data_IF_573980867665
#
_entry.id   IF_573980867665
#
_cell.length_a   1.000
_cell.length_b   1.000
_cell.length_c   1.000
_cell.angle_alpha   90.00
_cell.angle_beta   90.00
_cell.angle_gamma   90.00
#
_symmetry.space_group_name_H-M   'P 1'
#
loop_
_entity.id
_entity.type
_entity.pdbx_description
1 polymer ?
#
# COMPACT_ATOMS: atom_id res chain seq x y z
N UNK A 1 7.37 18.89 -0.03
CA UNK A 1 7.11 17.55 -0.90
C UNK A 1 5.82 18.01 -1.87
N UNK A 2 6.54 17.59 -3.19
CA UNK A 2 5.23 18.07 -3.84
C UNK A 2 4.17 17.34 -3.73
N UNK A 3 2.88 17.58 -4.13
CA UNK A 3 1.69 16.98 -4.30
C UNK A 3 1.79 15.64 -5.53
N UNK A 4 0.74 14.94 -4.84
CA UNK A 4 0.61 13.72 -6.08
C UNK A 4 0.44 14.55 -7.83
N UNK A 5 1.12 13.69 -8.30
CA UNK A 5 0.59 14.26 -9.84
C UNK A 5 -0.43 13.89 -10.15
N UNK A 6 -1.11 14.10 -11.30
CA UNK A 6 -2.32 13.37 -12.02
C UNK A 6 -1.78 12.01 -13.09
N UNK A 7 -0.72 12.12 -12.81
CA UNK A 7 -0.47 10.79 -13.78
C UNK A 7 0.74 10.33 -12.83
N UNK A 8 0.77 9.08 -12.43
CA UNK A 8 1.60 8.00 -11.77
C UNK A 8 2.13 7.05 -12.27
N UNK A 9 3.34 6.78 -12.00
CA UNK A 9 4.13 4.88 -12.68
C UNK A 9 3.78 4.00 -11.55
N UNK A 10 3.28 2.87 -12.13
CA UNK A 10 2.71 1.97 -11.12
C UNK A 10 3.57 0.99 -11.43
N UNK A 11 4.10 -0.26 -10.27
CA UNK A 11 5.34 -1.07 -10.13
C UNK A 11 5.21 -2.60 -10.16
N UNK A 12 3.31 -2.87 -10.66
CA UNK A 12 2.64 -3.74 -10.14
C UNK A 12 3.53 -5.72 -11.45
N UNK A 13 3.48 -4.55 -12.10
CA UNK A 13 3.20 -5.84 -13.62
C UNK A 13 4.68 -6.27 -13.71
N UNK A 14 5.47 -7.19 -14.16
CA UNK A 14 6.40 -7.69 -14.81
C UNK A 14 6.76 -8.87 -14.10
N UNK A 15 7.87 -9.72 -14.28
CA UNK A 15 8.70 -11.00 -13.88
C UNK A 15 9.54 -10.48 -12.62
N UNK A 16 9.74 -11.94 -11.97
CA UNK A 16 10.61 -11.48 -10.96
C UNK A 16 12.08 -11.93 -11.09
N UNK A 17 12.11 -11.44 -12.51
CA UNK A 17 13.58 -11.28 -13.20
C UNK A 17 14.79 -10.12 -12.92
N UNK A 18 16.20 -10.83 -12.91
CA UNK A 18 16.85 -9.44 -12.77
C UNK A 18 16.75 -8.55 -14.03
N UNK A 19 16.68 -8.93 -15.27
CA UNK A 19 16.30 -7.84 -16.22
C UNK A 19 14.74 -7.41 -16.36
N UNK A 20 14.12 -7.73 -16.05
CA UNK A 20 12.70 -6.74 -15.45
C UNK A 20 13.44 -6.09 -14.45
N UNK A 21 13.88 -6.08 -13.10
CA UNK A 21 14.20 -4.94 -12.27
C UNK A 21 15.13 -4.02 -13.10
N UNK A 22 16.02 -4.55 -13.99
CA UNK A 22 17.09 -3.67 -14.59
C UNK A 22 16.17 -2.55 -15.33
N UNK A 23 14.61 -3.09 -15.78
CA UNK A 23 14.12 -2.38 -17.08
C UNK A 23 13.33 -1.65 -15.42
N UNK A 24 12.64 -1.72 -14.83
CA UNK A 24 11.72 -0.76 -13.77
C UNK A 24 12.51 0.15 -13.11
N UNK A 25 13.95 0.07 -12.90
CA UNK A 25 14.95 1.12 -12.77
C UNK A 25 14.81 1.86 -13.79
N UNK A 26 15.20 1.88 -14.74
CA UNK A 26 15.13 2.44 -16.62
C UNK A 26 13.90 3.57 -16.58
N UNK A 27 12.94 2.81 -16.51
CA UNK A 27 11.50 3.32 -16.51
C UNK A 27 11.18 4.30 -15.25
N UNK A 28 11.47 3.88 -14.31
CA UNK A 28 11.97 5.11 -12.97
C UNK A 28 12.12 6.17 -13.33
N UNK A 29 13.48 5.92 -13.79
CA UNK A 29 14.52 6.93 -14.00
C UNK A 29 14.09 8.08 -15.42
N UNK A 30 13.32 7.00 -16.23
CA UNK A 30 13.02 8.38 -17.78
C UNK A 30 11.35 8.80 -17.23
N UNK A 31 11.01 8.26 -16.51
CA UNK A 31 9.58 8.90 -16.06
C UNK A 31 9.64 9.93 -15.58
N UNK A 32 10.61 10.02 -14.13
CA UNK A 32 11.05 11.36 -13.38
C UNK A 32 11.87 11.68 -14.47
N UNK A 33 12.98 11.84 -15.20
CA UNK A 33 13.21 12.56 -16.10
C UNK A 33 12.29 13.81 -16.90
N UNK A 34 11.02 12.72 -17.46
CA UNK A 34 9.94 13.37 -18.40
C UNK A 34 9.09 13.91 -17.35
N UNK A 35 9.14 14.25 -15.81
CA UNK A 35 8.31 15.16 -15.53
C UNK A 35 7.04 14.18 -15.01
N UNK A 36 6.96 12.86 -14.61
CA UNK A 36 6.26 12.14 -13.73
C UNK A 36 6.65 11.45 -12.45
N UNK A 37 6.93 12.80 -11.26
CA UNK A 37 7.38 12.70 -10.17
C UNK A 37 6.24 11.43 -9.14
N UNK A 38 5.19 10.75 -9.37
CA UNK A 38 4.61 10.02 -8.53
C UNK A 38 4.59 8.64 -8.88
N UNK A 39 4.71 8.17 -7.94
CA UNK A 39 5.67 6.36 -7.91
C UNK A 39 4.78 5.59 -7.44
N UNK A 40 4.34 4.51 -7.64
CA UNK A 40 3.01 3.51 -6.89
C UNK A 40 3.75 2.02 -6.65
N UNK A 41 3.96 1.70 -5.43
CA UNK A 41 4.42 0.71 -5.42
C UNK A 41 3.52 -0.06 -4.22
N UNK A 42 4.15 -1.44 -4.21
CA UNK A 42 3.53 -1.96 -3.23
C UNK A 42 4.74 -3.01 -2.77
N UNK A 43 4.82 -3.75 -1.02
CA UNK A 43 5.96 -4.33 -0.31
C UNK A 43 5.57 -6.04 -1.21
N UNK A 44 4.25 -6.51 -1.60
CA UNK A 44 4.26 -7.39 -2.08
C UNK A 44 4.34 -7.84 -3.60
N UNK A 45 4.53 -6.78 -4.32
CA UNK A 45 4.67 -6.54 -5.42
C UNK A 45 5.75 -7.16 -6.20
N UNK A 46 5.99 -8.05 -6.73
CA UNK A 46 7.39 -8.86 -7.45
C UNK A 46 8.07 -9.25 -6.40
N UNK A 47 7.65 -9.17 -5.54
CA UNK A 47 7.85 -9.96 -4.01
C UNK A 47 9.51 -9.24 -3.29
N UNK A 48 8.93 -8.17 -3.13
CA UNK A 48 10.05 -6.94 -2.42
C UNK A 48 10.36 -6.24 -3.80
N UNK A 49 10.62 -7.01 -4.90
CA UNK A 49 11.21 -6.18 -6.03
C UNK A 49 11.16 -5.07 -6.58
N UNK A 50 9.80 -4.44 -6.83
CA UNK A 50 9.15 -3.27 -6.98
C UNK A 50 9.67 -2.25 -6.05
N UNK A 51 9.47 -2.42 -4.82
CA UNK A 51 9.96 -1.60 -3.96
C UNK A 51 11.72 -1.03 -4.28
N UNK A 52 12.15 -1.88 -3.87
CA UNK A 52 13.56 -2.14 -4.32
C UNK A 52 14.81 -1.61 -5.64
N UNK A 53 13.63 -1.72 -6.56
CA UNK A 53 13.73 -1.33 -8.03
C UNK A 53 13.62 0.43 -7.96
N UNK A 54 12.28 0.64 -7.17
CA UNK A 54 11.89 1.84 -6.96
C UNK A 54 13.21 2.70 -6.14
N UNK A 55 14.16 2.07 -4.72
CA UNK A 55 14.90 2.27 -4.28
C UNK A 55 16.12 2.86 -4.87
N UNK A 56 16.41 1.73 -5.66
CA UNK A 56 17.62 1.99 -6.52
C UNK A 56 17.22 3.44 -7.42
N UNK A 57 16.69 3.34 -8.44
CA UNK A 57 16.05 4.46 -8.98
C UNK A 57 15.98 5.42 -8.85
N UNK A 58 15.40 6.13 -7.21
CA UNK A 58 15.21 6.94 -6.25
C UNK A 58 16.66 7.51 -5.96
N UNK A 59 17.79 6.70 -4.94
CA UNK A 59 19.28 6.40 -4.99
C UNK A 59 19.90 7.28 -6.24
N UNK A 60 20.02 6.79 -7.34
CA UNK A 60 20.48 6.96 -8.90
C UNK A 60 19.95 8.57 -9.18
N UNK A 61 19.17 8.56 -8.77
CA UNK A 61 18.44 10.20 -8.99
C UNK A 61 19.03 11.27 -8.57
N UNK A 62 18.85 11.28 -6.91
CA UNK A 62 18.83 11.86 -5.55
C UNK A 62 20.42 11.62 -5.74
N UNK A 63 21.26 11.00 -5.89
CA UNK A 63 22.68 11.14 -6.22
C UNK A 63 23.47 11.75 -7.20
N UNK A 64 22.60 11.85 -8.59
CA UNK A 64 23.33 12.74 -9.31
C UNK A 64 22.24 14.09 -9.59
N UNK A 65 21.90 14.39 -8.41
CA UNK A 65 20.95 15.79 -8.55
C UNK A 65 20.21 16.38 -9.05
N UNK A 66 19.54 15.12 -9.74
CA UNK A 66 18.14 15.09 -10.92
C UNK A 66 17.08 15.35 -10.55
N UNK A 67 16.79 15.14 -8.91
CA UNK A 67 15.90 15.65 -7.93
C UNK A 67 16.36 15.37 -6.62
N UNK A 68 15.72 16.01 -5.64
CA UNK A 68 15.54 16.02 -4.22
C UNK A 68 14.00 15.27 -3.18
N UNK A 69 14.63 14.80 -2.52
CA UNK A 69 13.18 13.87 -1.47
C UNK A 69 12.24 14.30 -1.91
N UNK A 70 12.06 16.10 -1.95
CA UNK A 70 10.45 16.72 -1.95
C UNK A 70 9.68 16.79 -3.21
N UNK A 71 10.94 16.84 -4.20
CA UNK A 71 10.42 16.64 -5.74
C UNK A 71 9.50 14.98 -5.73
N UNK A 72 9.09 14.24 -4.98
CA UNK A 72 8.84 12.88 -5.58
C UNK A 72 7.99 12.76 -4.47
N UNK A 73 6.49 11.88 -5.05
CA UNK A 73 5.78 11.48 -4.45
C UNK A 73 5.60 10.00 -4.47
N UNK A 74 6.13 9.30 -2.97
CA UNK A 74 5.95 7.73 -3.40
C UNK A 74 5.06 7.21 -2.49
N UNK A 75 4.27 6.43 -2.97
CA UNK A 75 3.03 5.95 -2.54
C UNK A 75 3.41 4.16 -1.98
N UNK A 76 3.44 3.33 -1.23
CA UNK A 76 3.05 2.07 -1.02
C UNK A 76 2.47 1.38 -0.31
N UNK A 77 2.12 -0.25 -0.57
CA UNK A 77 0.73 -0.78 0.39
C UNK A 77 1.47 -1.89 1.27
N UNK A 78 0.54 -2.06 1.72
CA UNK A 78 0.61 -3.45 3.27
C UNK A 78 -0.42 -3.96 3.81
N UNK A 79 -0.56 -5.32 4.15
CA UNK A 79 -2.17 -5.92 4.42
C UNK A 79 -2.13 -7.20 3.57
N UNK A 80 -1.35 -7.62 2.29
CA UNK A 80 -1.21 -8.86 1.77
C UNK A 80 0.36 -9.15 2.30
N UNK A 81 -0.71 -10.41 2.64
CA UNK A 81 0.51 -11.42 3.11
C UNK A 81 2.05 -11.61 1.63
N UNK A 82 3.05 -11.52 2.07
CA UNK A 82 4.42 -10.96 1.09
C UNK A 82 5.43 -11.86 1.10
N UNK A 83 6.17 -12.40 0.17
CA UNK A 83 7.47 -13.26 0.01
C UNK A 83 8.53 -12.06 -0.40
N UNK A 84 9.53 -12.33 -0.04
CA UNK A 84 11.36 -12.49 -0.60
C UNK A 84 11.78 -13.27 -1.62
N UNK A 85 11.67 -12.93 -2.94
CA UNK A 85 11.70 -13.40 -3.90
C UNK A 85 13.60 -13.61 -4.05
N UNK A 86 14.13 -12.85 -3.67
CA UNK A 86 15.54 -12.73 -3.69
C UNK A 86 16.53 -13.43 -2.24
N UNK A 87 15.49 -13.33 -1.11
CA UNK A 87 15.92 -15.02 -0.26
C UNK A 87 15.19 -16.23 -0.38
N UNK A 88 14.52 -16.20 -1.53
CA UNK A 88 13.91 -17.03 -2.37
C UNK A 88 12.89 -17.88 -1.34
N UNK A 89 11.89 -16.54 -0.44
CA UNK A 89 11.17 -17.09 0.80
C UNK A 89 9.37 -16.81 -0.53
N UNK A 90 8.88 -17.92 -0.74
CA UNK A 90 7.53 -17.75 -1.53
C UNK A 90 6.77 -16.86 0.36
N UNK A 91 5.39 -16.28 0.21
CA UNK A 91 4.66 -15.49 1.03
C UNK A 91 4.31 -17.13 1.99
N UNK A 92 4.14 -18.13 2.11
CA UNK A 92 4.04 -19.04 3.26
C UNK A 92 5.45 -19.00 3.98
N UNK A 93 6.43 -19.41 3.30
CA UNK A 93 8.07 -19.59 4.04
C UNK A 93 8.59 -18.85 4.35
N UNK A 94 8.10 -17.38 4.13
CA UNK A 94 8.59 -15.76 4.70
C UNK A 94 7.93 -15.45 5.67
N UNK A 95 6.36 -16.36 6.12
CA UNK A 95 5.25 -16.10 7.06
C UNK A 95 6.06 -16.96 8.36
N UNK A 96 6.66 -18.23 8.05
CA UNK A 96 7.06 -19.26 9.23
C UNK A 96 8.55 -18.63 9.49
N UNK A 97 9.25 -18.56 8.20
CA UNK A 97 10.75 -18.10 8.92
C UNK A 97 11.11 -16.37 8.99
N UNK A 98 10.08 -15.56 8.69
CA UNK A 98 10.55 -13.92 8.85
C UNK A 98 9.31 -13.67 10.28
N UNK A 99 7.89 -13.84 10.34
CA UNK A 99 7.12 -13.10 10.74
C UNK A 99 6.43 -14.05 11.91
N UNK A 100 6.58 -15.42 11.97
CA UNK A 100 6.19 -16.03 13.18
C UNK A 100 6.80 -16.08 14.28
N UNK A 101 8.26 -15.75 14.28
CA UNK A 101 9.01 -15.17 15.61
C UNK A 101 8.87 -14.25 15.93
N UNK A 102 8.11 -13.02 15.41
CA UNK A 102 7.56 -11.80 15.64
C UNK A 102 5.72 -11.40 16.39
N UNK A 103 5.80 -12.69 16.20
CA UNK A 103 3.91 -12.94 16.39
C UNK A 103 3.14 -12.75 15.74
N UNK A 104 3.21 -13.10 14.06
CA UNK A 104 2.47 -13.07 13.28
C UNK A 104 2.48 -14.34 12.77
N UNK A 105 1.15 -14.60 12.97
CA UNK A 105 1.11 -16.30 12.72
C UNK A 105 -0.29 -16.40 11.01
N UNK A 106 -0.91 -17.02 10.81
CA UNK A 106 -1.23 -17.79 9.38
C UNK A 106 -2.89 -17.04 10.12
N UNK A 107 -3.32 -17.36 11.24
CA UNK A 107 -4.68 -17.10 12.11
C UNK A 107 -4.81 -15.62 11.69
N UNK A 108 -3.84 -14.51 11.69
CA UNK A 108 -3.96 -13.01 11.60
C UNK A 108 -4.94 -13.07 10.14
N UNK A 109 -4.56 -13.33 9.67
CA UNK A 109 -4.79 -13.23 7.55
C UNK A 109 -6.50 -13.97 7.68
N UNK A 110 -7.10 -13.50 6.97
CA UNK A 110 -8.45 -13.69 6.01
C UNK A 110 -8.01 -14.11 4.70
N UNK A 111 -8.29 -14.91 4.17
CA UNK A 111 -8.01 -15.55 2.43
C UNK A 111 -8.67 -15.74 1.79
N UNK A 112 -8.77 -14.93 0.76
CA UNK A 112 -9.25 -15.12 -0.42
C UNK A 112 -9.16 -15.39 -1.90
N UNK A 113 -9.27 -16.50 -2.31
CA UNK A 113 -8.46 -16.64 -3.74
C UNK A 113 -6.85 -16.86 -3.88
N UNK A 114 -6.64 -17.75 -2.40
CA UNK A 114 -4.93 -17.68 -2.44
C UNK A 114 -4.34 -15.71 -2.05
N UNK A 115 -4.90 -14.76 -1.73
CA UNK A 115 -4.86 -13.56 -0.92
C UNK A 115 -4.90 -13.31 0.37
N UNK A 116 -3.91 -13.57 1.20
CA UNK A 116 -3.90 -13.46 2.52
C UNK A 116 -4.05 -12.16 3.12
N UNK A 117 -4.46 -11.73 3.58
CA UNK A 117 -4.70 -10.50 3.75
C UNK A 117 -5.13 -9.83 5.22
N UNK A 118 -4.63 -9.01 6.09
CA UNK A 118 -4.35 -8.57 7.63
C UNK A 118 -4.40 -7.62 7.81
N UNK A 119 -5.69 -6.88 8.76
CA UNK A 119 -6.05 -5.55 9.24
C UNK A 119 -5.05 -5.83 10.84
N UNK A 120 -3.94 -7.12 11.00
CA UNK A 120 -3.31 -6.71 12.28
C UNK A 120 -2.53 -5.51 11.87
N UNK A 121 -2.10 -4.99 13.39
CA UNK A 121 -1.10 -3.56 13.37
C UNK A 121 0.46 -4.02 13.04
N UNK A 122 0.41 -4.57 14.08
CA UNK A 122 1.78 -5.61 14.04
C UNK A 122 2.69 -5.92 13.14
N UNK A 123 1.33 -6.60 12.15
CA UNK A 123 1.96 -7.12 10.75
C UNK A 123 2.88 -5.70 9.70
N UNK A 124 1.33 -4.40 9.97
CA UNK A 124 1.79 -3.54 8.98
C UNK A 124 3.19 -2.81 9.62
N UNK A 125 3.74 -2.78 10.94
CA UNK A 125 4.68 -2.28 11.57
C UNK A 125 6.20 -2.90 10.76
N UNK A 126 5.95 -3.95 10.70
CA UNK A 126 6.89 -4.78 10.00
C UNK A 126 7.08 -4.24 8.76
N UNK A 127 6.10 -4.45 8.02
CA UNK A 127 6.04 -4.23 6.62
C UNK A 127 6.42 -2.95 6.01
N UNK A 128 5.94 -2.18 7.26
CA UNK A 128 6.30 -0.24 6.58
C UNK A 128 7.85 -0.21 7.11
N UNK A 129 8.62 -0.62 7.91
CA UNK A 129 10.10 -0.95 8.25
C UNK A 129 10.62 -1.86 7.34
N UNK A 130 10.07 -2.81 6.73
CA UNK A 130 10.33 -3.35 5.14
C UNK A 130 10.45 -2.38 4.30
N UNK A 131 9.49 -1.64 3.81
CA UNK A 131 8.72 -0.64 2.70
C UNK A 131 10.12 0.15 3.04
N UNK A 132 10.13 0.90 4.04
CA UNK A 132 11.34 2.21 4.12
C UNK A 132 12.81 1.60 3.73
N UNK A 133 13.30 0.33 4.23
CA UNK A 133 14.34 -0.10 3.85
C UNK A 133 14.44 -0.62 2.34
N UNK A 134 13.49 -1.29 1.65
CA UNK A 134 13.83 -1.20 0.53
C UNK A 134 13.45 -0.41 -0.20
N UNK A 135 13.18 0.92 -0.59
CA UNK A 135 13.14 2.26 -0.82
C UNK A 135 14.18 3.28 -0.65
N UNK A 136 14.79 3.02 0.71
CA UNK A 136 15.85 3.41 0.85
C UNK A 136 15.01 4.84 1.64
N UNK A 137 14.13 4.82 2.15
CA UNK A 137 13.59 6.45 2.53
C UNK A 137 13.40 6.23 3.87
N UNK A 138 12.98 7.25 4.69
CA UNK A 138 12.93 7.63 5.82
C UNK A 138 11.17 7.87 6.30
N UNK A 139 10.69 8.28 5.18
CA UNK A 139 9.00 8.75 5.19
C UNK A 139 8.42 7.96 3.94
N UNK A 140 7.30 7.16 4.18
CA UNK A 140 6.62 7.07 2.61
C UNK A 140 5.88 8.67 2.13
N UNK A 141 4.89 9.22 1.64
CA UNK A 141 3.86 9.89 1.17
C UNK A 141 2.98 9.27 1.49
N UNK A 142 2.46 8.09 1.02
CA UNK A 142 1.21 7.78 1.11
C UNK A 142 1.26 6.30 1.17
N UNK A 143 0.98 5.69 2.18
CA UNK A 143 0.73 4.09 2.57
C UNK A 143 -0.56 3.36 2.89
N UNK A 144 -0.71 2.39 1.74
CA UNK A 144 -2.23 2.17 1.66
C UNK A 144 -2.62 1.08 2.39
N UNK A 145 -3.40 0.74 2.97
CA UNK A 145 -4.38 -0.51 3.09
C UNK A 145 -4.37 -0.85 2.19
N UNK A 146 -4.46 -2.07 1.82
CA UNK A 146 -4.68 -2.86 0.94
C UNK A 146 -5.15 -3.76 1.08
N UNK A 147 -6.52 -3.99 -0.13
CA UNK A 147 -7.21 -4.88 -0.26
C UNK A 147 -7.94 -5.58 0.92
N UNK A 148 -8.26 -4.22 1.95
CA UNK A 148 -9.30 -5.01 3.19
C UNK A 148 -10.70 -5.59 2.82
N UNK A 149 -11.32 -5.46 1.68
CA UNK A 149 -12.34 -6.41 1.25
C UNK A 149 -12.22 -7.77 1.89
N UNK A 150 -10.97 -8.30 1.79
CA UNK A 150 -10.47 -9.71 2.06
C UNK A 150 -10.88 -9.72 3.32
N UNK A 151 -10.40 -9.45 4.17
CA UNK A 151 -11.04 -9.04 5.71
C UNK A 151 -12.66 -8.88 6.01
N UNK A 152 -12.75 -7.94 5.35
CA UNK A 152 -14.23 -7.94 5.94
C UNK A 152 -14.84 -8.96 5.06
N UNK A 153 -14.75 -10.06 4.39
CA UNK A 153 -15.79 -11.08 4.31
C UNK A 153 -15.73 -11.99 5.07
N UNK A 154 -14.83 -12.10 6.02
CA UNK A 154 -14.50 -13.00 7.44
C UNK A 154 -15.01 -12.85 8.12
N UNK A 155 -15.21 -11.25 8.86
CA UNK A 155 -16.06 -10.75 9.77
C UNK A 155 -16.97 -10.22 9.92
N UNK A 156 -17.60 -10.10 10.89
CA UNK A 156 -18.72 -9.16 11.26
C UNK A 156 -18.48 -8.12 10.82
N UNK A 157 -19.55 -6.64 10.49
CA UNK A 157 -19.72 -5.55 10.37
C UNK A 157 -18.72 -4.79 11.72
N UNK A 158 -19.21 -5.44 12.46
CA UNK A 158 -18.99 -4.88 13.98
C UNK A 158 -17.30 -4.69 14.34
N UNK A 159 -16.73 -6.39 14.04
CA UNK A 159 -15.61 -7.10 14.36
C UNK A 159 -14.49 -6.27 13.19
N UNK A 160 -14.90 -5.82 11.85
CA UNK A 160 -14.45 -5.67 10.98
C UNK A 160 -14.01 -3.81 11.14
N UNK A 161 -14.70 -3.06 11.31
CA UNK A 161 -14.62 -1.38 11.49
C UNK A 161 -13.86 -1.52 13.22
N UNK A 162 -14.05 -2.48 13.98
CA UNK A 162 -12.74 -2.67 15.42
C UNK A 162 -11.58 -2.39 14.63
N UNK A 163 -11.54 -3.70 14.53
CA UNK A 163 -10.07 -3.55 13.81
C UNK A 163 -9.48 -2.85 12.94
N UNK A 164 -10.17 -1.62 12.15
CA UNK A 164 -9.65 -1.19 11.25
C UNK A 164 -9.46 0.18 11.94
N UNK A 165 -10.42 0.69 12.95
CA UNK A 165 -10.29 1.81 14.28
C UNK A 165 -9.01 1.40 14.85
N UNK A 166 -8.38 0.42 15.08
CA UNK A 166 -7.18 -0.04 15.98
C UNK A 166 -5.67 0.38 14.89
N UNK A 167 -5.86 -0.45 13.23
CA UNK A 167 -5.14 -0.02 12.49
C UNK A 167 -5.13 1.52 12.22
N UNK A 168 -6.13 1.80 12.35
CA UNK A 168 -6.04 3.82 11.90
C UNK A 168 -5.40 4.59 13.00
N UNK A 169 -5.47 3.91 14.28
CA UNK A 169 -5.04 4.44 15.21
C UNK A 169 -3.16 3.97 15.05
N UNK A 170 -3.24 3.24 14.92
CA UNK A 170 -1.51 3.21 14.72
C UNK A 170 -1.03 3.81 13.12
N UNK A 171 -1.61 4.19 12.10
CA UNK A 171 -1.13 4.93 11.12
C UNK A 171 -1.14 6.27 11.24
N UNK A 172 -2.26 7.01 12.52
CA UNK A 172 -1.85 8.15 12.99
C UNK A 172 -0.62 8.16 13.50
N UNK A 173 -0.25 7.14 14.87
CA UNK A 173 0.88 7.26 15.28
C UNK A 173 1.96 7.75 14.50
N UNK A 174 2.10 6.57 13.06
CA UNK A 174 3.07 6.51 12.13
C UNK A 174 3.39 7.94 11.69
N UNK A 175 2.11 8.41 11.03
CA UNK A 175 2.16 9.95 10.32
C UNK A 175 2.95 10.70 11.68
N UNK A 176 2.30 10.56 12.74
CA UNK A 176 2.47 11.28 13.97
C UNK A 176 4.79 11.14 14.03
N UNK A 177 4.93 10.46 14.34
CA UNK A 177 6.41 9.75 14.10
C UNK A 177 7.20 10.37 12.43
N UNK A 178 6.14 10.58 11.51
CA UNK A 178 7.40 10.95 10.16
C UNK A 178 7.77 9.97 9.37
N UNK A 179 7.44 8.83 9.91
CA UNK A 179 7.73 7.53 8.88
C UNK A 179 6.20 7.17 7.56
N UNK A 180 4.99 8.13 7.92
CA UNK A 180 3.96 8.09 6.73
C UNK A 180 3.54 9.37 7.02
N UNK A 181 3.51 10.40 5.12
CA UNK A 181 2.56 11.26 5.44
C UNK A 181 1.57 11.37 5.64
N UNK A 182 0.94 10.45 4.62
CA UNK A 182 -0.81 10.25 4.52
C UNK A 182 -0.97 9.12 4.46
N UNK A 183 -2.52 8.10 4.73
CA UNK A 183 -2.37 6.81 4.65
C UNK A 183 -3.63 6.76 3.86
N UNK A 184 -4.27 6.00 3.41
CA UNK A 184 -5.52 5.39 2.43
C UNK A 184 -5.92 4.33 2.54
N UNK A 185 -6.57 3.85 1.53
CA UNK A 185 -7.26 2.28 1.17
C UNK A 185 -6.94 2.42 -0.09
N UNK A 186 -6.28 0.55 -0.34
CA UNK A 186 -6.38 0.94 -1.81
C UNK A 186 -7.01 -0.42 -1.98
N UNK A 187 -8.40 -0.49 -2.88
CA UNK A 187 -9.52 -1.24 -3.32
C UNK A 187 -9.69 -2.09 -4.25
N UNK A 188 -9.92 -2.88 -4.47
CA UNK A 188 -9.56 -4.17 -5.65
C UNK A 188 -11.40 -4.85 -6.27
N UNK A 189 -12.00 -5.23 -5.17
CA UNK A 189 -13.32 -5.43 -5.47
C UNK A 189 -14.26 -4.97 -5.57
N UNK A 190 -13.83 -3.98 -4.58
CA UNK A 190 -15.06 -2.93 -4.31
C UNK A 190 -15.75 -2.12 -5.57
N UNK A 191 -15.53 -2.04 -6.65
CA UNK A 191 -15.34 -1.33 -7.46
C UNK A 191 -16.03 -2.63 -8.67
N UNK A 192 -15.66 -3.64 -8.92
CA UNK A 192 -16.62 -4.58 -9.67
C UNK A 192 -17.65 -5.35 -9.61
N UNK A 193 -18.55 -4.57 -8.49
CA UNK A 193 -19.39 -4.99 -7.96
C UNK A 193 -21.04 -4.08 -7.44
N UNK A 194 -22.37 -3.64 -7.61
CA UNK A 194 -22.91 -3.25 -6.88
C UNK A 194 -22.75 -3.19 -5.42
N UNK A 195 -23.06 -1.48 -4.85
CA UNK A 195 -22.82 -1.25 -3.16
C UNK A 195 -23.87 -2.78 -2.33
N UNK A 196 -24.38 -3.25 -2.46
CA UNK A 196 -25.10 -4.63 -2.28
C UNK A 196 -24.46 -5.56 -1.84
N UNK A 197 -23.43 -5.42 -2.79
CA UNK A 197 -22.25 -6.83 -2.80
C UNK A 197 -21.28 -6.46 -1.04
N UNK A 198 -21.12 -7.79 -0.62
CA UNK A 198 -20.17 -8.38 1.08
C UNK A 198 -19.07 -7.51 0.41
N UNK A 199 -17.93 -7.01 -0.75
CA UNK A 199 -17.12 -6.63 -0.58
C UNK A 199 -17.05 -4.76 -0.31
N UNK A 200 -18.41 -4.67 -0.04
CA UNK A 200 -18.54 -2.58 -0.01
C UNK A 200 -18.00 -2.39 1.72
N UNK A 201 -17.50 -1.57 1.38
CA UNK A 201 -16.58 -0.91 2.78
C UNK A 201 -17.39 0.86 2.71
N UNK A 202 -17.87 0.95 3.40
CA UNK A 202 -18.33 2.66 3.96
C UNK A 202 -17.61 3.85 3.81
N UNK A 203 -17.25 4.12 2.90
CA UNK A 203 -15.71 5.31 2.65
C UNK A 203 -15.99 6.15 4.03
N UNK A 204 -17.41 6.73 3.94
CA UNK A 204 -17.75 7.39 5.12
C UNK A 204 -17.72 6.94 6.52
N UNK A 205 -17.50 5.61 7.11
CA UNK A 205 -17.67 5.24 8.11
C UNK A 205 -16.09 5.36 8.68
N UNK A 206 -15.16 4.87 7.47
CA UNK A 206 -14.13 4.75 7.38
C UNK A 206 -13.32 6.24 7.46
N UNK A 207 -14.10 7.42 7.00
CA UNK A 207 -13.39 8.62 7.35
C UNK A 207 -13.82 8.90 8.96
N UNK A 208 -15.20 8.95 9.53
CA UNK A 208 -15.71 9.01 11.07
C UNK A 208 -14.81 8.31 11.79
N UNK A 209 -14.53 6.76 11.64
CA UNK A 209 -12.88 6.61 12.54
C UNK A 209 -12.26 7.26 12.42
N UNK A 210 -11.66 7.72 11.33
CA UNK A 210 -10.43 8.54 11.02
C UNK A 210 -10.52 10.30 11.81
N UNK A 211 -11.67 10.25 12.22
CA UNK A 211 -11.59 11.76 12.89
C UNK A 211 -11.92 11.68 14.18
N UNK A 212 -12.87 10.36 14.50
CA UNK A 212 -12.89 10.51 15.71
C UNK A 212 -11.39 9.89 16.39
N UNK A 213 -10.34 9.05 15.95
CA UNK A 213 -9.10 9.23 16.20
C UNK A 213 -8.22 10.00 16.28
N UNK A 214 -7.57 10.53 15.22
CA UNK A 214 -7.17 12.28 15.34
C UNK A 214 -7.35 13.54 14.73
N UNK A 215 -9.12 13.77 14.69
CA UNK A 215 -9.93 14.93 15.09
C UNK A 215 -9.95 15.22 13.70
N UNK A 216 -10.18 16.21 13.18
CA UNK A 216 -10.30 17.27 12.16
C UNK A 216 -9.11 17.45 10.45
N UNK A 217 -7.84 17.12 11.70
CA UNK A 217 -6.77 17.42 10.93
C UNK A 217 -5.97 16.17 10.45
N UNK A 218 -6.37 14.74 11.02
CA UNK A 218 -6.10 13.35 10.63
C UNK A 218 -5.89 12.89 9.17
N UNK A 219 -5.01 12.37 9.34
CA UNK A 219 -3.54 11.87 7.65
C UNK A 219 -4.89 11.00 7.03
N UNK A 220 -6.02 10.41 7.22
CA UNK A 220 -6.62 9.63 6.19
C UNK A 220 -6.94 10.60 4.97
N UNK A 221 -6.33 10.78 3.70
CA UNK A 221 -6.73 11.40 2.74
C UNK A 221 -6.66 10.64 1.18
N UNK A 222 -6.14 9.36 1.05
CA UNK A 222 -6.30 8.60 -0.47
C UNK A 222 -7.33 8.04 -0.58
N UNK A 223 -7.85 7.58 -1.57
CA UNK A 223 -8.11 5.87 -1.86
C UNK A 223 -7.97 5.80 -3.13
N UNK A 224 -7.16 4.67 -3.58
CA UNK A 224 -7.02 4.07 -4.88
C UNK A 224 -7.89 3.08 -5.34
N UNK A 225 -8.49 2.92 -6.08
CA UNK A 225 -9.48 1.88 -6.71
C UNK A 225 -9.44 2.27 -8.43
N UNK A 226 -9.47 0.93 -8.94
CA UNK A 226 -9.50 0.53 -10.39
C UNK A 226 -10.62 1.28 -10.91
N UNK A 227 -10.61 2.61 -12.24
CA UNK A 227 -10.86 3.41 -13.06
C UNK A 227 -10.65 3.48 -14.10
N UNK A 228 -11.61 2.94 -15.22
CA UNK A 228 -11.41 2.58 -16.64
C UNK A 228 -12.87 2.51 -17.15
N UNK A 229 -12.69 2.59 -18.05
CA UNK A 229 -14.14 2.22 -19.36
C UNK A 229 -14.81 1.28 -19.24
N UNK A 230 -14.10 0.22 -18.07
CA UNK A 230 -14.93 -1.31 -18.36
C UNK A 230 -15.19 -1.29 -16.81
N UNK A 231 -15.14 -0.11 -16.31
CA UNK A 231 -15.61 -0.58 -14.18
C UNK A 231 -16.61 0.41 -13.91
N UNK A 232 -17.68 0.44 -14.53
CA UNK A 232 -18.85 1.39 -14.45
C UNK A 232 -19.04 1.81 -13.11
N UNK A 233 -18.61 0.89 -11.96
CA UNK A 233 -19.36 1.22 -10.44
C UNK A 233 -17.98 2.03 -9.78
N UNK A 234 -16.93 2.32 -10.60
CA UNK A 234 -15.97 3.40 -10.16
C UNK A 234 -16.42 5.09 -10.06
N UNK A 235 -17.56 5.10 -10.71
CA UNK A 235 -18.31 6.66 -10.45
C UNK A 235 -19.13 6.68 -9.28
N UNK A 236 -19.86 5.62 -8.93
CA UNK A 236 -20.07 5.66 -7.38
C UNK A 236 -19.44 5.35 -6.60
N UNK A 237 -18.34 4.49 -6.43
CA UNK A 237 -17.13 5.18 -5.19
C UNK A 237 -16.53 6.51 -5.25
N UNK A 238 -16.33 7.07 -6.60
CA UNK A 238 -15.49 8.22 -6.79
C UNK A 238 -16.75 9.14 -5.84
N UNK A 239 -18.24 9.02 -6.19
CA UNK A 239 -19.16 10.16 -5.85
C UNK A 239 -19.50 10.08 -3.82
N UNK A 240 -19.01 9.29 -3.25
CA UNK A 240 -18.84 8.89 -2.03
C UNK A 240 -17.18 9.70 -1.02
N UNK A 241 -16.61 10.17 -2.08
CA UNK A 241 -15.39 11.07 -1.70
C UNK A 241 -15.49 12.45 -1.36
#
# INVERSE_FOLDING_TARGET
HKPMGTVALGTHLGNFSKEDSLKYVEAIKYAVRNGIYSIDGAINYRGMCSERDEGVALAELMNSGIITREEVFISSKAGLLYGDISAKLPPMKYLSEKLENKGISIEDFSEYEGLFQTLNPAFYEIALNKSLENLGLEMIDVYYIHIPEITKLKLTEDEFYEKMEMLIRWYETKCFEGKIRYYGIAFEFMVEEPFENKWHIEIERIKNIARKVSGEKNHFKYILFEYNIMCDWADTVKSQM
#
